data_IF_199386100228
#
_entry.id   IF_199386100228
#
_cell.length_a   1.000
_cell.length_b   1.000
_cell.length_c   1.000
_cell.angle_alpha   90.00
_cell.angle_beta   90.00
_cell.angle_gamma   90.00
#
_symmetry.space_group_name_H-M   'P 1'
#
loop_
_entity.id
_entity.type
_entity.pdbx_description
1 polymer ?
#
# COMPACT_ATOMS: atom_id res chain seq x y z
N UNK A 1 -35.31 -10.69 8.90
CA UNK A 1 -34.49 -10.48 10.16
C UNK A 1 -33.21 -9.75 10.02
N UNK A 2 -33.67 -8.46 10.91
CA UNK A 2 -32.21 -7.49 10.94
C UNK A 2 -32.29 -8.26 12.67
N UNK A 3 -30.91 -9.26 12.42
CA UNK A 3 -30.10 -9.53 13.62
C UNK A 3 -29.66 -8.12 14.10
N UNK A 4 -29.88 -7.61 15.53
CA UNK A 4 -29.38 -6.23 15.96
C UNK A 4 -27.86 -7.05 16.19
N UNK A 5 -26.96 -7.52 15.81
CA UNK A 5 -25.63 -8.34 15.85
C UNK A 5 -24.90 -6.32 16.05
N UNK A 6 -24.38 -6.30 17.29
CA UNK A 6 -23.26 -4.97 17.27
C UNK A 6 -22.28 -5.49 16.66
N UNK A 7 -22.06 -4.81 14.84
CA UNK A 7 -21.11 -5.07 13.84
C UNK A 7 -19.97 -4.69 14.74
N UNK A 8 -18.46 -5.93 14.29
CA UNK A 8 -17.51 -5.17 14.86
C UNK A 8 -16.59 -5.61 13.69
N UNK A 9 -16.06 -4.32 12.84
CA UNK A 9 -15.33 -3.93 11.75
C UNK A 9 -13.68 -4.21 12.40
N UNK A 10 -12.89 -5.40 11.81
CA UNK A 10 -11.40 -5.45 12.22
C UNK A 10 -11.19 -5.91 11.34
N UNK A 11 -11.31 -5.21 9.80
CA UNK A 11 -10.66 -5.56 8.29
C UNK A 11 -10.20 -4.39 7.85
N UNK A 12 -9.48 -3.01 8.92
CA UNK A 12 -8.56 -2.00 8.36
C UNK A 12 -8.33 -1.90 7.15
N UNK A 13 -7.51 -3.28 7.02
CA UNK A 13 -6.09 -3.13 6.32
C UNK A 13 -6.99 -3.86 5.04
N UNK A 14 -8.12 -4.31 4.92
CA UNK A 14 -8.84 -4.72 3.45
C UNK A 14 -9.57 -3.22 2.86
N UNK A 15 -10.32 -2.88 3.49
CA UNK A 15 -10.76 -1.20 3.47
C UNK A 15 -10.68 -0.17 4.60
N UNK A 16 -11.19 0.63 4.46
CA UNK A 16 -11.53 1.50 5.06
C UNK A 16 -12.90 2.65 5.02
N UNK A 17 -14.06 2.91 5.81
CA UNK A 17 -15.02 3.86 5.71
C UNK A 17 -14.63 5.09 5.61
N UNK A 18 -15.39 5.44 4.55
CA UNK A 18 -14.99 7.22 4.64
C UNK A 18 -15.35 7.79 5.74
N UNK A 19 -14.61 8.99 6.49
CA UNK A 19 -14.91 9.66 7.79
C UNK A 19 -16.03 10.50 6.62
N UNK A 20 -16.50 11.24 7.86
CA UNK A 20 -17.73 12.05 7.83
C UNK A 20 -17.21 13.81 7.11
N UNK A 21 -16.25 13.95 7.85
CA UNK A 21 -15.13 15.25 7.67
C UNK A 21 -14.67 15.08 6.01
N UNK A 22 -14.32 13.72 5.24
CA UNK A 22 -14.04 13.23 4.25
C UNK A 22 -14.93 13.86 3.16
N UNK A 23 -16.44 13.29 3.45
CA UNK A 23 -17.47 12.84 2.63
C UNK A 23 -18.15 14.25 2.81
N UNK A 24 -17.78 15.21 3.54
CA UNK A 24 -18.80 16.41 3.68
C UNK A 24 -17.48 17.63 2.67
N UNK A 25 -16.24 17.10 2.90
CA UNK A 25 -15.30 17.93 1.34
C UNK A 25 -15.29 17.68 0.56
N UNK A 26 -15.93 16.52 0.27
CA UNK A 26 -16.15 16.04 -1.22
C UNK A 26 -17.82 16.65 -1.83
N UNK A 27 -18.75 16.69 -1.18
CA UNK A 27 -19.98 16.59 -1.39
C UNK A 27 -20.18 18.11 -2.35
N UNK A 28 -19.41 19.40 -2.14
CA UNK A 28 -19.82 20.34 -3.19
C UNK A 28 -19.63 20.32 -4.75
N UNK A 29 -18.22 18.85 -4.84
CA UNK A 29 -17.81 18.98 -6.08
C UNK A 29 -18.75 17.93 -6.69
N UNK A 30 -19.56 17.25 -6.34
CA UNK A 30 -20.38 16.60 -7.54
C UNK A 30 -22.15 16.96 -7.61
N UNK A 31 -22.32 18.15 -7.03
CA UNK A 31 -23.53 19.00 -7.21
C UNK A 31 -23.08 20.70 -7.52
N UNK A 32 -22.26 21.62 -7.23
CA UNK A 32 -22.12 22.44 -7.13
C UNK A 32 -20.94 23.26 -7.83
N UNK A 33 -19.63 22.93 -7.56
CA UNK A 33 -18.67 22.54 -8.17
C UNK A 33 -18.26 22.01 -8.87
N UNK A 34 -18.88 21.23 -10.02
CA UNK A 34 -18.71 20.12 -10.66
C UNK A 34 -18.17 20.25 -12.21
N UNK A 35 -17.37 21.85 -12.34
CA UNK A 35 -16.56 22.09 -13.72
C UNK A 35 -15.53 21.08 -14.32
N UNK A 36 -15.74 20.59 -15.06
CA UNK A 36 -14.38 20.15 -16.01
C UNK A 36 -12.97 20.86 -15.80
N UNK A 37 -11.90 20.62 -15.32
CA UNK A 37 -10.50 21.47 -14.83
C UNK A 37 -10.09 21.70 -16.01
N UNK A 38 -10.32 21.16 -17.01
CA UNK A 38 -9.60 21.55 -18.47
C UNK A 38 -10.36 23.08 -19.04
N UNK A 39 -11.53 23.01 -18.42
CA UNK A 39 -12.38 24.58 -19.31
C UNK A 39 -11.75 26.17 -18.26
N UNK A 40 -12.09 27.12 -19.59
CA UNK A 40 -11.36 28.56 -19.01
C UNK A 40 -12.52 29.37 -18.04
N UNK A 41 -13.69 28.91 -18.23
CA UNK A 41 -14.96 29.56 -17.22
C UNK A 41 -14.48 29.27 -15.54
N UNK A 42 -14.70 30.03 -14.59
CA UNK A 42 -14.71 30.24 -13.12
C UNK A 42 -15.35 28.54 -12.55
N UNK A 43 -16.13 27.97 -12.67
CA UNK A 43 -16.82 26.92 -12.30
C UNK A 43 -15.59 25.79 -12.46
N UNK A 44 -14.36 25.82 -13.90
CA UNK A 44 -13.91 24.73 -14.05
C UNK A 44 -12.38 24.81 -13.10
N UNK A 45 -12.26 26.26 -13.27
CA UNK A 45 -10.74 27.18 -12.35
C UNK A 45 -10.83 26.53 -10.76
N UNK A 46 -12.32 26.71 -10.44
CA UNK A 46 -12.48 26.07 -9.33
C UNK A 46 -12.06 24.31 -8.78
N UNK A 47 -12.45 24.05 -9.64
CA UNK A 47 -12.45 22.46 -9.86
C UNK A 47 -10.39 22.25 -9.73
N UNK A 48 -9.83 23.05 -10.92
CA UNK A 48 -8.74 22.86 -11.24
C UNK A 48 -7.50 23.14 -9.60
N UNK A 49 -8.20 24.53 -8.93
CA UNK A 49 -7.68 24.89 -7.38
C UNK A 49 -7.85 24.06 -6.72
N UNK A 50 -8.82 23.32 -6.46
CA UNK A 50 -9.23 22.40 -5.75
C UNK A 50 -8.25 20.65 -5.85
N UNK A 51 -8.04 20.84 -6.93
CA UNK A 51 -6.99 19.55 -7.70
C UNK A 51 -5.32 19.96 -6.80
N UNK A 52 -5.47 21.03 -7.23
CA UNK A 52 -4.03 21.63 -6.71
C UNK A 52 -3.56 21.54 -5.25
N UNK A 53 -4.75 22.19 -4.67
CA UNK A 53 -4.68 22.03 -2.91
C UNK A 53 -4.47 20.56 -2.51
N UNK A 54 -5.66 19.91 -2.98
CA UNK A 54 -5.35 18.25 -2.70
C UNK A 54 -3.87 17.91 -2.89
N UNK A 55 -3.15 18.08 -4.13
CA UNK A 55 -1.96 17.55 -4.57
C UNK A 55 -1.07 18.24 -3.72
N UNK A 56 -1.05 19.24 -3.28
CA UNK A 56 -0.33 20.34 -1.81
C UNK A 56 -0.02 19.45 -0.38
N UNK A 57 -1.52 19.29 -0.48
CA UNK A 57 -2.02 18.36 0.50
C UNK A 57 -1.25 16.75 0.88
N UNK A 58 -1.39 15.80 -0.04
CA UNK A 58 -0.17 15.01 -0.44
C UNK A 58 0.90 15.06 -0.24
N UNK A 59 1.61 15.92 -1.26
CA UNK A 59 3.06 16.79 -1.13
C UNK A 59 3.39 17.23 0.10
N UNK A 60 2.77 17.28 0.80
CA UNK A 60 3.19 18.02 2.35
C UNK A 60 3.38 16.81 2.90
N UNK A 61 2.33 15.59 3.18
CA UNK A 61 2.72 14.94 4.27
C UNK A 61 3.62 13.60 4.03
N UNK A 62 3.93 13.08 2.74
CA UNK A 62 5.30 12.81 2.28
C UNK A 62 6.94 13.49 2.02
N UNK A 63 6.25 15.00 2.63
CA UNK A 63 7.77 15.55 2.40
C UNK A 63 8.17 15.53 0.39
N UNK A 64 7.36 16.14 -0.31
CA UNK A 64 7.74 16.34 -1.67
C UNK A 64 7.01 17.35 -2.20
N UNK A 65 7.35 17.73 -3.28
CA UNK A 65 6.64 18.89 -4.25
C UNK A 65 5.66 18.53 -4.88
N UNK A 66 4.73 19.23 -5.17
CA UNK A 66 3.35 19.37 -5.58
C UNK A 66 3.52 18.41 -7.25
N UNK A 67 4.38 18.94 -7.83
CA UNK A 67 4.92 18.47 -8.78
C UNK A 67 5.07 17.09 -9.18
N UNK A 68 5.49 16.36 -8.09
CA UNK A 68 6.29 14.87 -8.48
C UNK A 68 4.76 14.45 -7.66
N UNK A 69 3.49 14.40 -7.58
CA UNK A 69 2.19 13.88 -7.10
C UNK A 69 1.91 13.66 -8.73
N UNK A 70 0.94 12.37 -8.92
CA UNK A 70 0.41 12.18 -10.07
C UNK A 70 -1.12 11.06 -9.30
N UNK A 71 -2.25 11.60 -9.45
CA UNK A 71 -3.68 11.01 -9.06
C UNK A 71 -3.87 10.05 -10.25
N UNK A 72 -3.97 8.75 -9.38
CA UNK A 72 -4.35 7.73 -9.75
C UNK A 72 -6.12 6.69 -9.29
N UNK A 73 -6.33 5.62 -10.04
CA UNK A 73 -7.53 5.02 -9.63
C UNK A 73 -7.26 4.60 -8.30
N UNK A 74 -6.09 4.42 -7.78
CA UNK A 74 -5.88 3.50 -6.88
C UNK A 74 -4.44 3.06 -6.36
N UNK A 75 -4.28 2.35 -4.97
CA UNK A 75 -2.71 1.80 -5.46
C UNK A 75 -2.31 0.77 -6.14
N UNK A 76 -2.98 -0.16 -6.93
CA UNK A 76 -3.20 -0.59 -8.25
C UNK A 76 -2.49 -0.53 -9.69
N UNK A 77 -3.14 0.66 -10.02
CA UNK A 77 -2.75 1.62 -10.53
C UNK A 77 -1.55 2.58 -10.50
N UNK A 78 -1.48 2.87 -9.53
CA UNK A 78 -0.12 3.65 -8.79
C UNK A 78 1.32 2.70 -8.61
N UNK A 79 1.09 1.31 -8.75
CA UNK A 79 1.65 0.20 -8.78
C UNK A 79 2.24 -0.21 -10.11
N UNK A 80 1.60 -0.18 -10.72
CA UNK A 80 1.47 -0.20 -12.01
C UNK A 80 1.99 0.60 -12.82
N UNK A 81 1.97 2.14 -12.94
CA UNK A 81 2.22 2.88 -13.53
C UNK A 81 3.97 3.27 -13.26
N UNK A 82 3.85 2.53 -11.73
CA UNK A 82 5.58 3.26 -11.30
C UNK A 82 5.84 2.17 -11.86
N UNK A 83 5.58 0.86 -11.81
CA UNK A 83 6.80 -0.80 -12.69
C UNK A 83 6.59 -0.91 -14.10
N UNK A 84 5.44 -0.60 -14.92
CA UNK A 84 5.20 -0.70 -16.07
C UNK A 84 5.90 0.64 -16.53
N UNK A 85 5.52 1.63 -16.58
CA UNK A 85 5.64 3.29 -16.65
C UNK A 85 7.35 3.34 -17.10
N UNK A 86 7.70 3.18 -16.27
CA UNK A 86 9.21 3.16 -16.15
C UNK A 86 10.16 2.05 -16.92
N UNK A 87 9.54 0.85 -17.36
CA UNK A 87 10.16 -0.26 -17.44
C UNK A 87 9.72 -0.34 -18.84
N UNK A 88 8.86 0.54 -19.66
CA UNK A 88 8.37 0.68 -20.75
C UNK A 88 9.13 1.76 -21.65
N UNK A 89 9.57 2.98 -20.97
CA UNK A 89 10.30 4.07 -21.25
C UNK A 89 11.89 3.85 -21.55
N UNK A 90 11.79 2.52 -20.76
CA UNK A 90 13.45 1.80 -20.76
C UNK A 90 13.70 0.97 -21.15
N UNK A 91 13.05 0.27 -22.08
CA UNK A 91 13.55 -1.10 -22.46
C UNK A 91 14.74 -1.34 -22.91
N UNK A 92 15.59 -2.11 -22.55
CA UNK A 92 16.87 -2.51 -23.34
C UNK A 92 17.03 -4.01 -23.66
N UNK A 93 17.37 -4.66 -24.50
CA UNK A 93 17.22 -5.87 -25.25
C UNK A 93 18.36 -7.09 -24.44
N UNK A 94 18.86 -6.53 -23.16
CA UNK A 94 20.29 -7.00 -22.67
C UNK A 94 19.46 -7.98 -21.14
N UNK A 95 18.28 -8.34 -21.13
CA UNK A 95 18.04 -9.23 -20.02
C UNK A 95 18.05 -8.09 -18.45
N UNK A 96 17.55 -6.75 -18.80
CA UNK A 96 17.72 -6.21 -17.75
C UNK A 96 16.66 -7.03 -16.92
N UNK A 97 17.38 -6.65 -14.86
CA UNK A 97 16.36 -7.21 -14.22
C UNK A 97 15.74 -6.11 -13.19
N UNK A 98 14.70 -6.56 -12.59
CA UNK A 98 13.92 -6.08 -11.43
C UNK A 98 14.00 -6.89 -10.57
N UNK A 99 14.22 -6.42 -9.44
CA UNK A 99 14.20 -6.89 -8.41
C UNK A 99 12.74 -6.51 -7.00
N UNK A 100 12.32 -7.48 -6.64
CA UNK A 100 10.65 -7.37 -5.58
C UNK A 100 11.14 -8.03 -4.76
N UNK A 101 10.32 -7.92 -3.42
CA UNK A 101 10.64 -8.63 -2.97
C UNK A 101 9.21 -9.42 -2.23
N UNK A 102 9.67 -11.42 -2.00
CA UNK A 102 8.98 -12.09 -1.98
C UNK A 102 7.23 -12.25 -1.46
N UNK A 103 7.49 -10.90 -0.65
CA UNK A 103 6.15 -10.66 0.16
C UNK A 103 5.22 -9.19 -0.15
N UNK A 104 5.46 -8.90 -1.74
CA UNK A 104 4.40 -7.76 -2.37
C UNK A 104 3.83 -7.86 -2.48
N UNK A 105 2.66 -7.13 -2.42
CA UNK A 105 1.51 -7.49 -2.76
C UNK A 105 1.00 -7.60 -4.52
N UNK A 106 -0.19 -8.55 -4.94
CA UNK A 106 -0.57 -9.18 -6.31
C UNK A 106 -0.19 -7.60 -7.19
N UNK A 107 -0.35 -6.21 -7.11
CA UNK A 107 -0.50 -5.13 -8.12
C UNK A 107 1.27 -4.43 -8.50
N UNK A 108 2.42 -5.59 -7.48
CA UNK A 108 3.12 -5.36 -7.95
C UNK A 108 3.93 -7.36 -8.77
N UNK A 109 3.54 -8.14 -8.32
CA UNK A 109 4.11 -9.45 -8.13
C UNK A 109 3.72 -9.64 -10.09
N UNK A 110 2.08 -9.72 -10.19
CA UNK A 110 2.19 -9.79 -11.69
C UNK A 110 2.13 -8.70 -12.87
N UNK A 111 2.26 -7.56 -12.47
CA UNK A 111 3.02 -6.55 -13.49
C UNK A 111 4.60 -7.06 -13.51
N UNK A 112 4.87 -7.11 -12.52
CA UNK A 112 6.26 -7.92 -12.98
C UNK A 112 6.64 -8.92 -13.59
N UNK A 113 5.80 -10.04 -13.37
CA UNK A 113 5.93 -11.36 -13.85
C UNK A 113 5.37 -10.65 -15.51
N UNK A 114 4.76 -10.29 -15.84
CA UNK A 114 3.96 -9.59 -17.13
C UNK A 114 5.58 -8.83 -17.92
N UNK A 115 6.03 -8.28 -17.43
CA UNK A 115 7.33 -7.54 -17.82
C UNK A 115 8.34 -8.75 -18.60
N UNK A 116 8.39 -9.77 -18.10
CA UNK A 116 9.06 -11.09 -18.03
C UNK A 116 9.24 -11.13 -20.46
N UNK A 117 7.81 -11.07 -20.38
CA UNK A 117 7.10 -11.04 -21.70
C UNK A 117 8.24 -9.56 -23.04
N UNK A 118 8.71 -9.07 -22.51
CA UNK A 118 9.29 -8.07 -22.97
C UNK A 118 10.96 -8.03 -22.82
N UNK A 119 11.37 -9.20 -22.11
CA UNK A 119 12.76 -9.48 -21.72
C UNK A 119 13.32 -9.27 -20.70
N UNK A 120 12.82 -8.57 -19.82
CA UNK A 120 13.03 -8.39 -18.10
C UNK A 120 13.11 -9.54 -17.19
N UNK A 121 14.19 -9.86 -16.63
CA UNK A 121 14.26 -10.81 -15.59
C UNK A 121 14.05 -10.21 -14.18
N UNK A 122 13.00 -11.32 -13.38
CA UNK A 122 12.69 -10.52 -12.20
C UNK A 122 13.18 -11.48 -11.30
N UNK A 123 13.83 -10.72 -10.25
CA UNK A 123 14.49 -11.41 -8.87
C UNK A 123 13.65 -11.24 -7.65
N UNK A 124 13.26 -12.49 -6.72
CA UNK A 124 12.71 -12.10 -5.83
C UNK A 124 13.73 -12.42 -4.83
N UNK A 125 13.86 -11.11 -3.92
CA UNK A 125 14.50 -10.78 -2.32
C UNK A 125 13.35 -11.54 -1.26
N UNK A 126 14.52 -12.34 -0.37
CA UNK A 126 14.07 -13.27 0.56
C UNK A 126 13.67 -12.44 1.59
N UNK A 127 12.99 -13.15 2.53
CA UNK A 127 12.08 -11.94 3.83
C UNK A 127 12.82 -13.08 5.25
N UNK A 128 13.17 -12.34 6.29
CA UNK A 128 13.23 -13.43 7.83
C UNK A 128 12.05 -13.81 8.05
N UNK A 129 12.04 -14.73 9.39
CA UNK A 129 10.95 -14.90 10.41
C UNK A 129 9.81 -14.30 10.48
N UNK A 130 10.14 -12.43 10.62
CA UNK A 130 9.83 -11.54 10.92
C UNK A 130 8.93 -10.77 9.74
N UNK A 131 9.38 -11.34 8.76
CA UNK A 131 9.18 -11.02 7.24
C UNK A 131 9.69 -9.64 6.71
N UNK A 132 11.05 -9.11 7.26
CA UNK A 132 11.96 -8.36 6.78
C UNK A 132 13.31 -8.46 5.80
N UNK A 133 13.05 -8.00 4.97
CA UNK A 133 13.89 -8.53 3.46
C UNK A 133 15.59 -9.13 4.44
N UNK A 134 16.33 -10.03 4.00
CA UNK A 134 17.13 -10.29 4.08
C UNK A 134 18.62 -9.37 3.67
N UNK A 135 19.09 -8.38 4.18
CA UNK A 135 20.05 -7.53 3.50
C UNK A 135 21.02 -7.74 3.11
N UNK A 136 21.86 -9.08 3.63
CA UNK A 136 22.96 -9.69 3.12
C UNK A 136 22.33 -10.44 1.58
N UNK A 137 21.78 -10.75 1.28
CA UNK A 137 21.14 -11.39 0.73
C UNK A 137 20.50 -10.34 -0.47
N UNK A 138 20.10 -9.59 -0.46
CA UNK A 138 19.15 -8.40 -0.71
C UNK A 138 20.76 -7.63 -2.07
N UNK A 139 21.83 -7.09 -1.00
CA UNK A 139 22.68 -6.66 -1.62
C UNK A 139 23.66 -7.29 -2.44
N UNK A 140 23.61 -8.62 -2.31
CA UNK A 140 24.33 -9.63 -3.57
C UNK A 140 23.33 -9.83 -4.78
N UNK A 141 21.82 -9.67 -4.54
CA UNK A 141 20.97 -9.59 -5.50
C UNK A 141 21.24 -8.57 -7.11
N UNK A 142 22.14 -7.41 -5.85
CA UNK A 142 22.11 -6.16 -7.11
C UNK A 142 22.92 -6.28 -7.78
N UNK A 143 23.02 -6.39 -9.27
CA UNK A 143 24.06 -6.05 -10.40
C UNK A 143 23.81 -5.28 -11.17
N UNK A 144 24.82 -5.04 -11.98
CA UNK A 144 24.86 -4.09 -13.18
C UNK A 144 23.57 -4.08 -14.46
N UNK A 145 22.98 -5.26 -14.07
CA UNK A 145 21.75 -5.50 -14.72
C UNK A 145 20.26 -4.87 -14.11
N UNK A 146 20.36 -4.43 -12.96
CA UNK A 146 19.99 -4.34 -12.05
C UNK A 146 19.13 -2.86 -12.61
N UNK A 147 17.94 -2.74 -12.86
CA UNK A 147 17.32 -1.48 -13.07
C UNK A 147 16.15 -1.10 -12.28
N UNK A 148 15.29 -1.79 -11.80
CA UNK A 148 14.22 -1.73 -11.04
C UNK A 148 14.31 -2.39 -9.67
N UNK A 149 13.85 -1.45 -8.56
CA UNK A 149 14.16 -2.32 -7.39
C UNK A 149 12.07 -1.92 -6.44
N UNK A 150 11.77 -2.67 -6.53
CA UNK A 150 9.82 -2.62 -5.58
C UNK A 150 10.52 -3.62 -4.50
N UNK A 151 10.19 -2.28 -3.25
CA UNK A 151 10.02 -3.19 -2.00
C UNK A 151 8.54 -2.34 -0.94
N UNK A 152 7.62 -3.10 -0.89
CA UNK A 152 6.92 -2.95 -0.18
C UNK A 152 7.38 -2.20 1.27
N UNK A 153 6.57 -0.96 1.40
CA UNK A 153 6.96 -0.41 2.84
C UNK A 153 6.65 -1.15 4.30
N UNK A 154 5.11 -1.17 3.82
CA UNK A 154 4.78 -1.95 5.38
C UNK A 154 3.75 -3.23 4.41
N UNK A 155 3.52 -4.69 5.01
CA UNK A 155 2.93 -5.69 4.63
C UNK A 155 1.41 -5.44 4.72
N UNK A 156 0.60 -5.88 4.32
CA UNK A 156 -0.74 -5.91 4.76
C UNK A 156 -1.29 -7.00 5.05
N UNK A 157 -0.46 -8.10 5.05
CA UNK A 157 -1.03 -9.45 5.89
C UNK A 157 -0.43 -9.55 7.36
N UNK A 158 0.78 -9.53 7.59
CA UNK A 158 1.49 -10.08 8.66
C UNK A 158 1.90 -8.25 9.43
N UNK A 159 2.01 -7.07 8.56
CA UNK A 159 1.93 -6.03 9.31
C UNK A 159 3.66 -5.31 9.45
N UNK A 160 4.75 -6.39 9.06
CA UNK A 160 5.78 -6.01 8.87
C UNK A 160 6.45 -5.01 7.88
N UNK A 161 7.17 -4.14 8.73
CA UNK A 161 7.56 -2.68 8.15
C UNK A 161 9.15 -2.90 7.64
N UNK A 162 9.35 -2.35 6.68
CA UNK A 162 10.30 -2.52 5.63
C UNK A 162 11.83 -1.62 6.01
N UNK A 163 12.74 -1.93 6.19
CA UNK A 163 14.22 -0.27 6.70
C UNK A 163 14.19 -0.18 5.20
N UNK A 164 13.84 0.71 4.81
CA UNK A 164 13.17 1.26 3.29
C UNK A 164 14.86 1.75 3.08
N UNK A 165 15.01 3.09 4.42
CA UNK A 165 16.19 3.86 4.23
C UNK A 165 17.48 3.10 4.43
N UNK A 166 17.79 1.91 4.74
CA UNK A 166 19.09 1.00 4.58
C UNK A 166 19.16 0.39 3.60
N UNK A 167 18.06 -0.29 2.95
CA UNK A 167 18.01 -0.95 1.38
C UNK A 167 18.28 0.27 0.63
N UNK A 168 17.51 1.38 0.68
CA UNK A 168 17.74 2.50 -0.73
C UNK A 168 19.53 2.88 -0.45
N UNK A 169 20.41 3.12 0.60
CA UNK A 169 21.93 3.18 0.94
C UNK A 169 22.39 2.33 0.55
N UNK A 170 22.25 1.28 0.49
CA UNK A 170 22.78 0.03 -0.52
C UNK A 170 22.68 -0.12 -1.78
N UNK A 171 21.36 0.00 -2.71
CA UNK A 171 21.05 0.54 -4.15
C UNK A 171 22.20 1.99 -4.32
N UNK A 172 22.11 3.37 -3.70
CA UNK A 172 22.81 4.12 -3.50
C UNK A 172 24.48 3.90 -4.25
N UNK A 173 24.97 2.89 -3.30
CA UNK A 173 26.25 2.58 -3.55
C UNK A 173 26.43 1.90 -4.33
N UNK A 174 25.87 0.79 -4.73
CA UNK A 174 25.89 -0.12 -6.21
C UNK A 174 25.40 0.89 -7.38
N UNK A 175 24.61 1.87 -7.52
CA UNK A 175 24.49 2.94 -8.85
C UNK A 175 25.60 3.82 -9.10
N UNK A 176 26.44 4.05 -7.65
CA UNK A 176 28.02 4.69 -7.96
C UNK A 176 29.37 3.26 -8.38
N UNK A 177 29.10 2.54 -7.69
CA UNK A 177 30.00 1.18 -8.29
C UNK A 177 29.47 1.08 -10.05
N UNK A 178 28.30 0.90 -10.14
CA UNK A 178 28.07 0.51 -11.70
C UNK A 178 28.36 1.51 -12.59
N UNK A 179 28.10 3.22 -12.14
CA UNK A 179 28.06 4.38 -12.67
C UNK A 179 26.89 4.05 -13.44
N UNK A 180 25.21 3.36 -12.98
CA UNK A 180 24.20 3.56 -13.48
C UNK A 180 23.43 3.56 -12.37
N UNK A 181 21.77 4.58 -12.61
CA UNK A 181 20.74 5.04 -12.15
C UNK A 181 19.56 3.72 -11.30
N UNK A 182 19.54 3.11 -10.79
CA UNK A 182 18.42 1.82 -10.41
C UNK A 182 17.53 2.39 -9.30
N UNK A 183 16.40 2.70 -10.06
CA UNK A 183 15.04 3.36 -9.44
C UNK A 183 14.64 2.26 -8.34
N UNK A 184 14.43 3.21 -7.26
CA UNK A 184 13.92 2.57 -6.22
C UNK A 184 12.15 3.20 -5.81
N UNK A 185 11.40 2.22 -6.21
CA UNK A 185 10.03 1.88 -5.68
C UNK A 185 9.68 1.57 -4.64
N UNK A 186 8.71 2.06 -3.69
CA UNK A 186 8.04 1.21 -2.73
C UNK A 186 6.45 1.53 -2.40
N UNK A 187 5.63 0.25 -2.28
CA UNK A 187 4.26 0.31 -2.07
C UNK A 187 4.15 0.97 -0.66
N UNK A 188 3.48 1.85 -0.21
CA UNK A 188 3.50 2.47 0.74
C UNK A 188 1.76 2.27 1.32
N UNK A 189 1.25 1.56 0.68
CA UNK A 189 -0.24 1.73 0.58
C UNK A 189 -1.11 1.28 1.79
N UNK A 190 0.00 0.50 2.78
CA UNK A 190 -0.33 0.52 3.94
C UNK A 190 0.51 1.10 5.44
N UNK A 191 1.60 1.79 4.64
CA UNK A 191 2.52 2.53 5.54
C UNK A 191 1.49 4.43 5.70
N UNK A 192 0.99 4.73 4.63
CA UNK A 192 0.64 6.14 5.03
C UNK A 192 -0.85 6.15 6.38
N UNK A 193 -0.53 7.04 7.02
CA UNK A 193 -1.29 8.05 8.41
C UNK A 193 -1.12 6.61 9.48
N UNK A 194 0.08 5.70 9.31
CA UNK A 194 0.44 4.76 10.17
C UNK A 194 2.17 5.13 10.85
N UNK A 195 2.20 5.34 10.05
CA UNK A 195 3.89 5.63 9.82
C UNK A 195 4.50 7.03 9.41
N UNK A 196 5.34 7.44 10.04
CA UNK A 196 6.23 8.96 9.03
C UNK A 196 6.68 8.41 7.77
N UNK A 197 6.19 9.47 6.75
CA UNK A 197 6.99 8.79 5.70
C UNK A 197 7.37 10.23 5.13
N UNK A 198 8.85 10.10 4.75
CA UNK A 198 9.66 11.36 4.13
C UNK A 198 10.40 11.12 2.80
N UNK A 199 9.88 11.41 2.00
CA UNK A 199 10.79 10.81 0.54
C UNK A 199 11.67 11.35 -0.16
N UNK A 200 12.04 12.75 0.91
CA UNK A 200 13.54 13.65 0.79
C UNK A 200 14.60 12.47 1.50
N UNK A 201 14.69 12.48 2.80
CA UNK A 201 15.19 11.56 3.85
C UNK A 201 15.25 10.30 3.75
N UNK A 202 14.26 9.69 3.04
CA UNK A 202 14.25 8.03 2.59
C UNK A 202 15.17 8.12 1.11
N UNK A 203 14.96 9.10 -0.21
CA UNK A 203 15.82 9.15 -0.84
C UNK A 203 15.29 8.50 -1.81
N UNK A 204 13.94 8.29 -1.48
CA UNK A 204 12.60 7.37 -2.73
C UNK A 204 13.04 7.81 -4.14
N UNK A 205 12.86 7.14 -4.75
CA UNK A 205 12.68 7.41 -6.64
C UNK A 205 11.15 7.44 -6.71
N UNK A 206 9.88 6.64 -6.13
CA UNK A 206 8.66 5.91 -6.36
C UNK A 206 8.16 5.25 -5.06
N UNK A 207 6.98 6.08 -4.92
CA UNK A 207 6.39 5.69 -3.65
C UNK A 207 4.80 6.00 -4.16
N UNK A 208 3.87 4.63 -4.00
CA UNK A 208 2.66 4.54 -4.31
C UNK A 208 1.91 4.50 -3.14
N UNK A 209 0.79 5.49 -3.08
CA UNK A 209 -0.83 5.52 -2.15
C UNK A 209 -1.94 5.14 -2.67
N UNK A 210 -2.55 4.83 -1.79
CA UNK A 210 -3.93 4.29 -2.05
C UNK A 210 -4.78 5.19 -1.06
N UNK A 211 -6.19 5.73 -1.36
CA UNK A 211 -6.62 6.43 -0.37
C UNK A 211 -7.59 5.60 0.80
N UNK A 212 -8.38 4.83 0.04
CA UNK A 212 -9.29 3.89 1.14
C UNK A 212 -8.51 2.93 2.02
N UNK A 213 -7.18 3.34 2.22
CA UNK A 213 -6.64 2.24 3.62
C UNK A 213 -6.73 3.71 4.76
N UNK A 214 -6.72 4.97 4.47
CA UNK A 214 -6.72 5.73 5.78
C UNK A 214 -8.02 6.55 5.40
N UNK A 215 -9.14 6.08 5.54
CA UNK A 215 -10.73 7.10 5.57
C UNK A 215 -10.76 8.06 4.14
N UNK A 216 -9.91 7.84 2.49
CA UNK A 216 -10.59 8.32 1.80
C UNK A 216 -11.59 7.39 0.92
N UNK A 217 -12.27 7.86 -0.30
CA UNK A 217 -12.81 6.72 -0.69
C UNK A 217 -12.33 5.86 -1.70
N UNK A 218 -13.22 4.86 -2.43
CA UNK A 218 -12.41 3.95 -3.37
C UNK A 218 -12.23 4.75 -4.28
N UNK A 219 -11.27 4.01 -5.51
CA UNK A 219 -11.20 4.51 -6.73
C UNK A 219 -10.28 5.81 -6.66
N UNK A 220 -9.36 6.36 -5.52
CA UNK A 220 -8.45 7.07 -5.76
C UNK A 220 -7.19 6.46 -4.89
N UNK A 221 -6.10 6.92 -5.41
CA UNK A 221 -4.72 7.06 -5.06
C UNK A 221 -3.86 7.80 -5.89
N UNK A 222 -2.48 7.62 -5.61
CA UNK A 222 -1.02 9.05 -5.84
C UNK A 222 -0.39 8.03 -5.86
N UNK A 223 0.69 8.75 -6.78
CA UNK A 223 1.99 8.44 -6.87
C UNK A 223 2.52 9.06 -6.84
N UNK A 224 3.86 9.00 -6.39
CA UNK A 224 5.04 10.21 -5.96
C UNK A 224 5.96 9.26 -6.89
N UNK A 225 6.57 10.73 -7.88
CA UNK A 225 7.38 10.30 -9.09
C UNK A 225 8.52 11.47 -8.85
N UNK A 226 9.84 10.93 -8.62
CA UNK A 226 10.57 12.36 -8.17
C UNK A 226 10.76 12.86 -9.98
N UNK A 227 11.04 14.18 -9.31
CA UNK A 227 11.53 15.39 -10.63
C UNK A 227 12.84 14.22 -11.26
N UNK A 228 12.42 14.85 -12.59
CA UNK A 228 13.55 14.33 -13.33
C UNK A 228 13.37 12.27 -14.13
N UNK A 229 12.66 11.70 -13.51
CA UNK A 229 12.00 10.64 -13.70
C UNK A 229 10.83 10.76 -14.99
N UNK A 230 10.94 9.87 -16.14
CA UNK A 230 10.06 9.94 -17.34
C UNK A 230 9.30 8.17 -16.53
N UNK A 231 7.94 8.54 -16.57
CA UNK A 231 7.15 6.93 -16.69
C UNK A 231 6.21 7.06 -18.34
N UNK A 232 6.53 6.50 -19.11
CA UNK A 232 5.19 5.88 -20.47
C UNK A 232 3.97 5.75 -19.62
N UNK A 233 2.90 7.21 -20.10
CA UNK A 233 1.28 6.57 -19.46
C UNK A 233 1.03 4.95 -20.09
N UNK A 234 0.21 4.70 -18.96
CA UNK A 234 -0.82 3.58 -19.26
C UNK A 234 -2.13 3.80 -19.55
N UNK A 235 -2.25 5.11 -19.55
CA UNK A 235 -3.53 5.67 -20.12
C UNK A 235 -2.91 6.50 -21.12
N UNK A 236 -3.28 6.26 -22.44
CA UNK A 236 -3.07 7.74 -23.47
C UNK A 236 -4.71 8.37 -23.64
N UNK A 237 -4.26 9.72 -23.79
CA UNK A 237 -5.86 10.51 -23.98
C UNK A 237 -5.41 11.62 -23.97
N UNK A 238 -6.14 12.75 -23.11
CA UNK A 238 -5.98 14.39 -23.43
C UNK A 238 -4.85 14.81 -22.24
N UNK A 239 -4.03 14.52 -21.78
CA UNK A 239 -2.97 14.75 -21.38
C UNK A 239 -3.42 14.99 -19.59
N UNK A 240 -4.28 14.57 -18.95
CA UNK A 240 -4.41 14.93 -17.43
C UNK A 240 -3.07 14.83 -17.01
N UNK A 241 -3.17 15.19 -15.85
CA UNK A 241 -2.01 14.97 -14.91
C UNK A 241 -0.50 15.12 -15.31
N UNK A 242 -0.40 16.32 -16.18
CA UNK A 242 0.29 16.69 -16.54
C UNK A 242 1.37 15.67 -18.01
N UNK A 243 0.02 15.47 -18.87
CA UNK A 243 0.77 13.90 -19.64
C UNK A 243 0.77 12.24 -19.31
N UNK A 244 0.92 12.35 -17.46
CA UNK A 244 1.13 11.11 -17.04
C UNK A 244 -0.07 10.23 -17.04
N UNK A 245 -1.17 10.58 -17.05
CA UNK A 245 -2.48 9.47 -16.83
C UNK A 245 -3.58 10.67 -17.30
N UNK A 246 -3.90 10.27 -18.50
CA UNK A 246 -4.95 10.33 -19.10
C UNK A 246 -6.41 10.15 -19.10
N UNK A 247 -7.54 11.59 -18.77
CA UNK A 247 -8.98 11.02 -18.50
C UNK A 247 -9.34 12.27 -18.08
N UNK A 248 -10.47 12.82 -17.50
CA UNK A 248 -11.52 14.10 -16.52
C UNK A 248 -10.70 13.55 -15.07
N UNK A 249 -10.16 14.28 -14.96
CA UNK A 249 -9.70 14.18 -13.31
C UNK A 249 -11.18 13.77 -12.54
N UNK A 250 -11.16 12.96 -11.58
CA UNK A 250 -12.13 13.00 -10.28
C UNK A 250 -12.01 13.73 -9.22
N UNK A 251 -12.41 14.88 -9.28
CA UNK A 251 -12.63 15.92 -8.62
C UNK A 251 -12.48 15.85 -7.11
N UNK A 252 -14.27 14.81 -7.11
CA UNK A 252 -14.65 15.20 -5.54
C UNK A 252 -13.57 13.94 -5.11
N UNK A 253 -13.12 12.35 -5.41
CA UNK A 253 -12.55 11.71 -4.66
C UNK A 253 -11.35 12.50 -5.04
N UNK A 254 -10.31 13.18 -5.63
CA UNK A 254 -9.32 13.89 -5.47
C UNK A 254 -9.11 14.62 -4.13
N UNK A 255 -10.20 15.73 -4.16
CA UNK A 255 -10.27 16.22 -2.65
C UNK A 255 -10.57 15.84 -1.56
N UNK A 256 -11.24 14.65 -1.88
CA UNK A 256 -11.32 13.52 -0.23
C UNK A 256 -10.35 12.87 -0.29
N UNK A 257 -9.24 12.52 -1.15
CA UNK A 257 -8.29 12.03 -0.88
C UNK A 257 -7.10 13.48 0.23
N UNK A 258 -7.10 14.27 -0.62
CA UNK A 258 -6.45 15.34 0.33
C UNK A 258 -6.64 15.69 1.36
N UNK A 259 -7.96 15.73 2.01
CA UNK A 259 -8.92 15.96 2.99
C UNK A 259 -8.32 14.38 4.13
N UNK A 260 -8.38 13.35 3.38
CA UNK A 260 -8.04 12.20 4.22
C UNK A 260 -6.63 12.00 4.77
N UNK A 261 -5.77 12.31 3.81
CA UNK A 261 -4.00 12.12 4.61
C UNK A 261 -4.05 12.85 5.18
N UNK A 262 -4.58 14.62 5.34
CA UNK A 262 -3.91 15.36 6.07
C UNK A 262 -4.45 15.07 7.86
N UNK A 263 -5.96 14.62 7.33
CA UNK A 263 -6.04 13.94 8.73
C UNK A 263 -5.87 12.42 9.47
N UNK A 264 -5.07 11.87 8.58
CA UNK A 264 -4.36 10.76 8.77
C UNK A 264 -3.06 10.95 9.27
N UNK A 265 -2.56 11.88 8.68
CA UNK A 265 -1.19 12.42 9.28
C UNK A 265 -1.51 13.26 10.48
N UNK A 266 -2.18 13.99 10.94
CA UNK A 266 -2.58 14.86 12.02
C UNK A 266 -3.15 13.89 13.23
N UNK A 267 -3.28 12.65 13.05
CA UNK A 267 -3.85 11.66 13.94
C UNK A 267 -3.08 10.74 13.98
N UNK A 268 -1.91 10.32 13.45
CA UNK A 268 -0.97 9.07 13.00
C UNK A 268 -0.47 8.78 14.46
N UNK A 269 -0.21 9.67 15.51
CA UNK A 269 -0.11 9.35 17.07
C UNK A 269 -0.75 8.74 17.91
N UNK A 270 -2.24 9.45 17.65
CA UNK A 270 -3.26 9.18 18.40
C UNK A 270 -3.38 7.54 17.57
N UNK A 271 -3.24 7.08 16.48
CA UNK A 271 -3.49 6.22 15.63
C UNK A 271 -3.00 5.04 16.15
N UNK A 272 -1.38 5.24 16.33
CA UNK A 272 -0.50 4.71 16.56
C UNK A 272 -0.71 3.91 17.80
N UNK A 273 -0.99 4.65 18.74
CA UNK A 273 -0.79 4.41 20.35
C UNK A 273 -1.66 3.95 21.01
N UNK A 274 -3.57 4.36 20.17
CA UNK A 274 -4.94 3.45 20.17
C UNK A 274 -4.70 1.92 19.68
N UNK A 275 -4.33 1.97 18.56
CA UNK A 275 -4.66 0.88 17.79
C UNK A 275 -3.43 -0.39 18.67
N UNK A 276 -2.02 0.64 18.82
CA UNK A 276 -1.57 -1.09 19.52
C UNK A 276 -1.96 -1.48 20.72
N UNK A 277 -2.26 -0.61 21.63
CA UNK A 277 -2.96 -0.96 23.18
C UNK A 277 -4.27 -2.11 22.64
N UNK A 278 -4.82 -1.99 21.52
CA UNK A 278 -5.99 -2.69 21.23
C UNK A 278 -5.46 -4.14 20.69
N UNK A 279 -4.04 -4.47 19.88
CA UNK A 279 -3.60 -5.11 19.55
C UNK A 279 -2.58 -6.20 20.47
N UNK A 280 -1.85 -5.05 21.42
CA UNK A 280 -1.12 -5.91 22.69
C UNK A 280 -2.11 -6.93 23.51
N UNK A 281 -3.26 -6.39 23.64
CA UNK A 281 -4.69 -6.53 24.76
C UNK A 281 -5.22 -7.74 23.83
N UNK A 282 -5.15 -7.91 22.74
CA UNK A 282 -5.86 -9.23 22.16
C UNK A 282 -4.75 -10.25 21.83
N UNK A 283 -3.95 -10.10 21.65
CA UNK A 283 -2.59 -10.70 22.09
C UNK A 283 -2.30 -11.29 23.23
N UNK A 284 -2.57 -10.86 23.69
CA UNK A 284 -2.37 -11.56 25.68
C UNK A 284 -3.64 -12.56 25.80
N UNK A 285 -4.88 -12.07 25.24
CA UNK A 285 -5.97 -12.84 25.47
C UNK A 285 -6.10 -13.83 24.74
N UNK A 286 -5.96 -14.16 23.56
CA UNK A 286 -5.58 -15.41 22.42
C UNK A 286 -4.24 -16.06 22.92
N UNK A 287 -2.97 -15.82 23.32
CA UNK A 287 -2.08 -16.38 24.20
C UNK A 287 -2.50 -17.05 25.47
N UNK A 288 -3.33 -16.36 26.38
CA UNK A 288 -3.49 -17.06 27.05
C UNK A 288 -4.65 -18.02 27.11
N UNK A 289 -5.57 -17.62 25.97
CA UNK A 289 -6.43 -19.14 25.83
C UNK A 289 -6.57 -19.94 25.29
N UNK A 290 -5.45 -19.68 24.08
CA UNK A 290 -5.21 -20.56 22.83
C UNK A 290 -3.46 -20.94 22.88
N UNK A 291 -2.74 -21.34 23.88
CA UNK A 291 -1.13 -21.53 23.85
C UNK A 291 -0.58 -22.04 22.48
N UNK A 292 -1.37 -22.86 22.13
CA UNK A 292 -0.74 -23.46 20.20
C UNK A 292 -0.90 -22.55 19.33
N UNK A 293 -1.27 -20.95 19.85
CA UNK A 293 -1.40 -20.13 18.77
C UNK A 293 0.36 -19.43 17.93
N UNK A 294 -0.06 -19.52 16.78
CA UNK A 294 1.15 -19.08 15.50
C UNK A 294 1.31 -17.59 15.45
N UNK A 295 1.53 -17.25 16.36
CA UNK A 295 1.54 -15.09 15.51
C UNK A 295 2.65 -15.22 14.93
N UNK A 296 1.72 -14.68 13.56
CA UNK A 296 2.92 -14.29 12.58
C UNK A 296 3.10 -12.57 11.88
N UNK A 297 2.33 -12.00 12.74
CA UNK A 297 2.77 -10.24 13.24
C UNK A 297 3.88 -10.73 14.27
N UNK A 298 4.99 -9.52 13.83
CA UNK A 298 5.81 -8.95 14.83
C UNK A 298 5.24 -7.66 15.91
N UNK A 299 6.04 -7.89 16.67
CA UNK A 299 5.58 -6.55 17.61
C UNK A 299 6.22 -5.63 17.83
N UNK A 300 6.99 -5.46 16.52
CA UNK A 300 7.41 -3.97 15.84
C UNK A 300 7.08 -3.97 14.44
N UNK A 301 5.93 -4.59 14.31
CA UNK A 301 5.03 -3.88 12.73
C UNK A 301 4.31 -2.94 13.01
N UNK A 302 3.49 -2.62 11.86
CA UNK A 302 2.52 -2.04 12.02
C UNK A 302 1.64 -2.30 13.46
N UNK A 303 1.08 -0.85 14.20
CA UNK A 303 0.43 -1.13 15.20
C UNK A 303 -1.09 -1.63 15.21
N UNK A 304 -1.28 -1.81 14.02
CA UNK A 304 -3.35 -2.31 13.91
C UNK A 304 -3.22 -3.39 13.18
N UNK A 305 -2.31 -4.54 12.99
CA UNK A 305 -2.36 -5.93 12.37
C UNK A 305 -1.88 -6.57 12.96
N UNK A 306 -2.91 -7.75 13.35
CA UNK A 306 -2.98 -9.00 14.05
C UNK A 306 -2.94 -10.17 12.68
N UNK A 307 -2.02 -11.01 12.62
CA UNK A 307 -1.85 -11.99 12.20
C UNK A 307 -1.44 -13.27 12.68
N UNK A 308 -2.12 -14.20 12.70
CA UNK A 308 -2.27 -15.40 13.18
C UNK A 308 -2.88 -16.55 13.06
N UNK A 309 -2.05 -17.96 13.70
CA UNK A 309 -2.80 -19.25 12.79
C UNK A 309 -3.27 -19.93 14.30
N UNK A 310 -4.22 -20.87 13.75
CA UNK A 310 -4.36 -21.77 14.88
C UNK A 310 -4.42 -23.18 14.59
N UNK A 311 -3.03 -24.12 14.61
CA UNK A 311 -2.56 -25.14 14.12
C UNK A 311 -3.92 -26.23 14.13
N UNK A 312 -3.83 -26.90 13.07
CA UNK A 312 -5.04 -28.07 12.54
C UNK A 312 -6.35 -27.31 12.31
N UNK A 313 -6.35 -26.02 12.26
CA UNK A 313 -7.71 -25.54 12.23
C UNK A 313 -7.08 -24.52 10.61
N UNK A 314 -8.52 -24.59 9.47
CA UNK A 314 -8.23 -23.56 8.43
C UNK A 314 -9.17 -22.36 8.85
N UNK A 315 -8.74 -21.10 8.10
CA UNK A 315 -8.91 -19.77 8.70
C UNK A 315 -10.77 -19.93 8.26
N UNK A 316 -10.94 -20.10 7.03
CA UNK A 316 -12.62 -19.83 6.51
C UNK A 316 -12.73 -20.49 7.44
N UNK A 317 -13.22 -21.18 8.24
CA UNK A 317 -14.64 -21.46 9.25
C UNK A 317 -14.57 -20.84 10.40
N UNK A 318 -12.85 -20.33 10.67
CA UNK A 318 -12.86 -19.55 11.96
C UNK A 318 -13.61 -17.93 11.65
N UNK A 319 -13.46 -17.72 10.16
CA UNK A 319 -14.12 -16.41 9.53
C UNK A 319 -15.65 -16.35 9.66
N UNK A 320 -16.06 -17.43 8.92
CA UNK A 320 -17.44 -17.55 8.78
C UNK A 320 -17.55 -17.43 10.20
N UNK A 321 -17.14 -18.42 11.24
CA UNK A 321 -17.73 -18.24 12.67
C UNK A 321 -17.52 -16.84 13.45
N UNK A 322 -16.82 -16.30 12.86
CA UNK A 322 -16.69 -15.05 13.31
C UNK A 322 -17.51 -14.00 12.77
N UNK A 323 -18.23 -14.05 11.06
CA UNK A 323 -19.17 -13.23 11.11
C UNK A 323 -20.68 -13.81 11.67
N UNK A 324 -20.88 -14.69 12.03
CA UNK A 324 -21.84 -15.70 12.15
C UNK A 324 -22.31 -14.71 14.03
N UNK A 325 -21.08 -14.41 14.57
CA UNK A 325 -21.69 -13.48 15.42
C UNK A 325 -21.00 -11.99 15.08
N UNK A 326 -21.17 -10.98 13.99
CA UNK A 326 -20.67 -10.07 13.81
C UNK A 326 -19.79 -9.38 13.66
N UNK A 327 -18.23 -10.44 13.63
CA UNK A 327 -16.82 -10.06 13.55
C UNK A 327 -16.64 -9.94 11.88
N UNK A 328 -16.65 -8.88 12.07
CA UNK A 328 -15.66 -8.96 10.14
C UNK A 328 -13.95 -8.99 10.18
N UNK A 329 -13.75 -10.43 9.94
CA UNK A 329 -12.23 -10.18 9.80
C UNK A 329 -11.68 -11.20 8.67
N UNK A 330 -10.37 -10.74 7.85
CA UNK A 330 -9.99 -11.70 7.02
C UNK A 330 -9.02 -12.69 7.28
N UNK A 331 -8.81 -13.44 6.49
CA UNK A 331 -7.47 -14.28 5.71
C UNK A 331 -6.62 -13.66 5.19
N UNK A 332 -5.09 -13.12 5.57
CA UNK A 332 -4.25 -12.84 4.94
C UNK A 332 -4.37 -12.78 3.59
N UNK A 333 -4.54 -13.47 2.69
CA UNK A 333 -4.93 -13.99 1.50
C UNK A 333 -6.15 -13.24 0.79
N UNK A 334 -6.78 -12.69 1.47
CA UNK A 334 -8.19 -11.83 1.30
C UNK A 334 -8.02 -11.77 -0.76
N UNK A 335 -7.39 -11.55 -1.31
CA UNK A 335 -7.69 -11.47 -2.93
C UNK A 335 -7.63 -12.17 -3.77
N UNK A 336 -8.03 -13.40 -3.48
CA UNK A 336 -7.98 -14.75 -4.02
C UNK A 336 -9.30 -15.28 -3.18
N UNK A 337 -10.54 -15.10 -4.52
CA UNK A 337 -11.96 -15.24 -4.41
C UNK A 337 -12.59 -16.89 -4.54
N UNK A 338 -11.69 -17.62 -5.16
CA UNK A 338 -12.11 -18.35 -5.83
C UNK A 338 -10.96 -19.94 -5.57
N UNK A 339 -9.33 -19.88 -4.76
CA UNK A 339 -8.88 -20.92 -4.01
C UNK A 339 -8.16 -21.17 -2.94
N UNK A 340 -8.05 -22.35 -1.77
CA UNK A 340 -8.13 -22.30 -0.94
C UNK A 340 -6.30 -22.29 -0.91
N UNK A 341 -5.66 -21.00 -1.52
CA UNK A 341 -4.53 -21.24 -1.10
C UNK A 341 -3.90 -20.55 -0.18
N UNK A 342 -2.83 -21.17 0.16
CA UNK A 342 -1.45 -20.93 1.14
C UNK A 342 -1.37 -19.05 0.99
N UNK A 343 -1.21 -18.24 1.96
CA UNK A 343 -0.95 -16.73 1.84
C UNK A 343 0.83 -17.13 1.19
N UNK A 344 0.81 -16.45 0.08
CA UNK A 344 2.37 -16.41 -0.26
C UNK A 344 3.38 -15.83 0.55
N UNK A 345 2.99 -14.69 1.53
CA UNK A 345 4.03 -13.82 2.33
C UNK A 345 4.02 -14.85 3.47
N UNK A 346 3.03 -15.98 3.86
CA UNK A 346 3.42 -16.78 5.26
C UNK A 346 4.68 -17.51 4.92
N UNK A 347 3.98 -18.20 3.33
CA UNK A 347 4.95 -19.12 3.18
C UNK A 347 6.68 -18.55 2.21
N UNK A 348 6.50 -17.28 2.56
CA UNK A 348 8.02 -16.67 1.78
C UNK A 348 8.44 -16.43 3.29
N UNK A 349 8.08 -16.17 4.70
CA UNK A 349 8.73 -16.62 5.64
C UNK A 349 8.71 -18.07 6.21
N UNK A 350 9.01 -18.96 5.43
CA UNK A 350 8.68 -20.64 5.61
C UNK A 350 8.08 -20.85 7.16
N UNK A 351 6.55 -19.91 6.62
CA UNK A 351 5.83 -21.35 7.38
C UNK A 351 5.00 -22.50 6.77
N UNK A 352 4.76 -23.00 7.31
CA UNK A 352 4.30 -24.37 7.11
C UNK A 352 2.82 -24.15 5.91
N UNK A 353 2.32 -24.99 5.35
CA UNK A 353 1.72 -24.90 4.33
C UNK A 353 0.23 -25.06 5.31
N UNK A 354 -0.09 -25.66 6.11
CA UNK A 354 -1.00 -26.22 7.03
C UNK A 354 -1.46 -25.19 7.36
N UNK A 355 -0.54 -24.50 8.45
CA UNK A 355 -0.55 -23.42 9.27
C UNK A 355 -0.70 -22.14 8.49
N UNK A 356 -0.23 -21.84 7.34
CA UNK A 356 -0.38 -20.49 6.48
C UNK A 356 -2.12 -20.75 6.03
N UNK A 357 -2.56 -21.98 5.50
CA UNK A 357 -4.11 -22.24 5.30
C UNK A 357 -5.11 -21.51 6.86
N UNK A 358 -3.91 -21.69 8.22
CA UNK A 358 -5.14 -21.62 9.17
C UNK A 358 -5.31 -20.08 9.35
N UNK A 359 -4.55 -19.24 8.64
CA UNK A 359 -4.35 -17.48 9.28
C UNK A 359 -5.34 -17.01 9.52
N UNK A 360 -5.96 -16.43 10.22
CA UNK A 360 -6.45 -15.18 10.46
C UNK A 360 -5.61 -13.83 10.96
N UNK A 361 -6.57 -12.76 10.19
CA UNK A 361 -5.84 -11.27 10.26
C UNK A 361 -6.99 -10.35 10.99
N UNK A 362 -6.80 -9.94 11.98
CA UNK A 362 -6.99 -8.52 12.69
C UNK A 362 -6.54 -7.20 12.45
N UNK A 363 -7.47 -6.29 11.63
CA UNK A 363 -6.77 -5.32 11.71
C UNK A 363 -7.70 -3.83 11.75
N UNK A 364 -7.53 -3.38 13.02
CA UNK A 364 -7.46 -2.27 14.06
C UNK A 364 -8.15 -0.76 13.63
N UNK A 365 -8.98 -0.29 13.75
CA UNK A 365 -9.19 1.06 13.31
C UNK A 365 -9.53 2.02 14.61
N UNK A 366 -9.74 3.51 14.26
CA UNK A 366 -9.89 4.22 15.15
C UNK A 366 -11.00 3.49 15.93
N UNK A 367 -11.94 3.69 15.53
CA UNK A 367 -13.21 3.42 15.69
C UNK A 367 -13.86 2.15 16.74
N UNK A 368 -12.41 1.46 16.57
CA UNK A 368 -12.49 -0.04 17.13
C UNK A 368 -12.56 0.38 18.74
N UNK A 369 -12.81 -0.37 19.94
CA UNK A 369 -13.12 0.02 20.93
C UNK A 369 -12.55 -1.25 22.47
N UNK A 370 -11.87 -1.03 23.43
CA UNK A 370 -11.13 -1.91 23.90
C UNK A 370 -12.15 -3.46 24.36
N UNK A 371 -13.67 -2.99 24.27
CA UNK A 371 -14.47 -4.03 24.73
C UNK A 371 -15.03 -4.59 23.55
#
# INVERSE_FOLDING_TARGET
>A
MSLDLNEIYVDNAATTPVTEEVLNEMLPYFTKSYGNPSGLYMLSQESKAAIEFARDKVAKVINSQSSEIIFTSGGTESNNLALKGFCKSNITYDQDEIIISSIEHHAIIHPAEQLTSIGYKIRYCNVDENGLIKVNEFEKLINERTKFISIIFANNEIGSIQKIKELIEIVRKKEKLFDKKIIFHSDAVQAIGKIKIDVVDLDLDLLSISGHKFNAPKGIGALFVRDELFLEPLLDGGGQERQNRSGTENVPSIVGLGKAIELAESNRENFYSHTHTLIERMRMKIENKLPEVVFHSSRNGLPNILNFSIPNIQGEPILISLDFKGIMASSGSACSTASVEPSHVLLAKDVEENIALGSVRLSFGIKNTPE
#
